data_IF_696704228222
#
_entry.id   IF_696704228222
#
_cell.length_a   1.000
_cell.length_b   1.000
_cell.length_c   1.000
_cell.angle_alpha   90.00
_cell.angle_beta   90.00
_cell.angle_gamma   90.00
#
_symmetry.space_group_name_H-M   'P 1'
#
loop_
_entity.id
_entity.type
_entity.pdbx_description
1 polymer ?
#
# COMPACT_ATOMS: atom_id res chain seq x y z
N UNK A 1 17.08 19.67 8.58
CA UNK A 1 17.04 18.81 7.33
C UNK A 1 15.12 18.66 7.21
N UNK A 2 14.56 18.86 5.60
CA UNK A 2 13.56 19.16 5.24
C UNK A 2 13.43 17.66 4.66
N UNK A 3 11.77 16.69 4.65
CA UNK A 3 11.45 16.04 4.63
C UNK A 3 10.70 16.09 3.55
N UNK A 4 11.02 15.61 2.15
CA UNK A 4 10.80 15.87 0.39
C UNK A 4 9.16 15.22 0.56
N UNK A 5 8.47 14.13 1.15
CA UNK A 5 7.22 13.55 1.43
C UNK A 5 6.75 12.62 0.05
N UNK A 6 8.19 12.06 -0.53
CA UNK A 6 7.92 10.92 -1.50
C UNK A 6 7.65 9.70 -0.76
N UNK A 7 6.60 8.88 -1.18
CA UNK A 7 6.06 7.49 -0.50
C UNK A 7 6.71 6.41 -1.37
N UNK A 8 7.43 5.37 -0.91
CA UNK A 8 8.03 4.01 -2.16
C UNK A 8 7.46 3.01 -0.99
N UNK A 9 6.88 2.61 -1.89
CA UNK A 9 6.85 0.77 -0.97
C UNK A 9 7.12 -0.45 -2.10
N UNK A 10 7.81 -1.60 -1.38
CA UNK A 10 8.82 -1.99 -2.58
C UNK A 10 8.68 -3.51 -1.95
N UNK A 11 7.85 -4.34 -2.89
CA UNK A 11 7.48 -5.60 -2.81
C UNK A 11 7.29 -5.68 -1.35
N UNK A 12 6.16 -5.05 -0.84
CA UNK A 12 5.23 -4.73 0.15
C UNK A 12 4.03 -6.27 0.62
N UNK A 13 4.57 -6.87 1.24
CA UNK A 13 3.51 -8.56 1.79
C UNK A 13 2.85 -7.72 2.82
N UNK A 14 1.61 -8.59 2.39
CA UNK A 14 1.05 -8.13 4.32
C UNK A 14 -0.47 -9.40 4.61
N UNK A 15 -0.29 -9.64 5.91
CA UNK A 15 -1.16 -10.70 6.24
C UNK A 15 -2.09 -9.68 7.78
N UNK A 16 -3.38 -10.02 8.46
CA UNK A 16 -3.32 -9.02 9.18
C UNK A 16 -3.22 -10.21 10.53
N UNK A 17 -2.75 -10.00 11.47
CA UNK A 17 -2.48 -11.19 12.52
C UNK A 17 -3.25 -12.16 12.69
N UNK A 18 -4.70 -11.61 12.61
CA UNK A 18 -6.03 -12.96 12.82
C UNK A 18 -5.88 -13.70 11.70
N UNK A 19 -5.68 -13.27 10.99
CA UNK A 19 -5.87 -14.14 9.85
C UNK A 19 -4.46 -14.47 8.71
N UNK A 20 -3.56 -14.94 9.08
CA UNK A 20 -2.34 -14.95 8.57
C UNK A 20 -2.58 -16.36 7.41
N UNK A 21 -3.76 -16.51 7.06
CA UNK A 21 -3.77 -17.47 5.95
C UNK A 21 -4.05 -16.46 4.64
N UNK A 22 -4.70 -15.32 5.11
CA UNK A 22 -4.92 -14.92 3.88
C UNK A 22 -3.68 -13.24 3.59
N UNK A 23 -3.23 -13.62 2.73
CA UNK A 23 -2.30 -12.40 2.10
C UNK A 23 -3.14 -11.25 1.52
N UNK A 24 -2.88 -9.99 2.11
CA UNK A 24 -3.96 -9.24 1.66
C UNK A 24 -3.07 -7.85 0.63
N UNK A 25 -2.21 -8.20 1.13
CA UNK A 25 -1.24 -7.49 -0.16
C UNK A 25 0.07 -8.51 -0.61
N UNK A 26 -0.01 -8.65 -1.77
CA UNK A 26 0.86 -9.53 -2.22
C UNK A 26 1.89 -9.05 -3.15
N UNK A 27 3.00 -8.19 -2.95
CA UNK A 27 4.19 -7.77 -3.35
C UNK A 27 3.80 -6.75 -3.98
N UNK A 28 3.20 -5.44 -2.86
CA UNK A 28 2.99 -4.13 -3.85
C UNK A 28 3.74 -3.09 -4.13
N UNK A 29 4.42 -3.30 -5.06
CA UNK A 29 5.34 -1.60 -5.14
C UNK A 29 4.39 -0.64 -5.82
N UNK A 30 4.62 0.24 -5.44
CA UNK A 30 4.16 1.79 -5.05
C UNK A 30 5.14 2.99 -5.48
N UNK A 31 5.21 4.57 -5.83
CA UNK A 31 5.98 4.74 -6.09
C UNK A 31 5.46 6.22 -6.19
N UNK A 32 5.48 7.70 -5.01
CA UNK A 32 4.20 8.15 -5.35
C UNK A 32 5.30 9.56 -5.22
N UNK A 33 5.21 10.50 -5.93
CA UNK A 33 6.34 11.65 -5.79
C UNK A 33 5.76 13.09 -5.17
N UNK A 34 6.27 13.77 -4.21
CA UNK A 34 6.24 14.64 -4.06
C UNK A 34 5.06 15.76 -4.46
N UNK A 35 4.23 15.89 -3.84
CA UNK A 35 2.21 16.27 -4.84
C UNK A 35 2.03 16.10 -5.44
N UNK A 36 2.37 14.79 -5.72
CA UNK A 36 1.42 13.76 -6.27
C UNK A 36 0.18 13.10 -5.87
N UNK A 37 -0.95 13.38 -6.63
CA UNK A 37 -2.06 12.23 -5.95
C UNK A 37 -2.49 11.18 -6.72
N UNK A 38 -2.42 10.14 -6.07
CA UNK A 38 -3.14 8.79 -6.73
C UNK A 38 -4.42 8.61 -5.95
N UNK A 39 -5.12 7.46 -7.33
CA UNK A 39 -6.23 7.02 -6.53
C UNK A 39 -6.53 5.00 -6.42
N UNK A 40 -6.60 4.91 -5.41
CA UNK A 40 -6.57 3.31 -5.20
C UNK A 40 -8.06 3.04 -5.04
N UNK A 41 -8.19 2.20 -6.23
CA UNK A 41 -9.51 1.76 -6.86
C UNK A 41 -9.87 0.41 -7.26
N UNK A 42 -10.59 -0.41 -6.73
CA UNK A 42 -11.11 -2.01 -6.53
C UNK A 42 -12.14 -2.48 -5.87
N UNK A 43 -12.42 -3.90 -6.16
CA UNK A 43 -13.76 -4.51 -5.20
C UNK A 43 -13.32 -4.56 -4.28
N UNK A 44 -14.24 -4.79 -2.97
CA UNK A 44 -14.36 -4.58 -1.71
C UNK A 44 -13.50 -6.11 -1.36
N UNK A 45 -12.46 -5.96 -0.40
CA UNK A 45 -11.34 -6.83 -0.40
C UNK A 45 -9.84 -6.36 -0.82
N UNK A 46 -10.00 -5.94 -2.09
CA UNK A 46 -8.60 -5.52 -2.52
C UNK A 46 -7.33 -4.85 -1.93
N UNK A 47 -7.62 -4.93 -0.36
CA UNK A 47 -6.24 -4.21 0.25
C UNK A 47 -6.36 -2.36 0.01
N UNK A 48 -7.23 -1.84 -0.58
CA UNK A 48 -7.05 -0.67 -0.48
C UNK A 48 -7.37 -0.16 0.81
N UNK A 49 -7.88 -0.13 1.86
CA UNK A 49 -7.84 0.50 3.04
C UNK A 49 -6.67 -0.14 4.19
N UNK A 50 -5.86 -1.45 3.40
CA UNK A 50 -4.96 -1.97 4.00
C UNK A 50 -3.33 -0.47 3.51
N UNK A 51 -3.74 -0.48 2.52
CA UNK A 51 -2.51 0.92 1.79
C UNK A 51 -2.66 1.90 2.61
N UNK A 52 -3.86 3.06 2.78
CA UNK A 52 -4.03 3.90 3.25
C UNK A 52 -4.22 4.08 4.73
#
# INVERSE_FOLDING_TARGET
MKLEGRVQFKNVQFHYPNREDINVLSGVDLDIAPGERIALVGPSGAGKSTIA
#
